data_IF_288292743203
#
_entry.id   IF_288292743203
#
_cell.length_a   1.000
_cell.length_b   1.000
_cell.length_c   1.000
_cell.angle_alpha   90.00
_cell.angle_beta   90.00
_cell.angle_gamma   90.00
#
_symmetry.space_group_name_H-M   'P 1'
#
loop_
_entity.id
_entity.type
_entity.pdbx_description
1 polymer ?
#
# COMPACT_ATOMS: atom_id res chain seq x y z
N UNK A 1 13.12 23.13 -15.46
CA UNK A 1 13.43 23.74 -14.04
C UNK A 1 12.70 22.65 -12.59
N UNK A 2 12.85 21.44 -12.30
CA UNK A 2 12.63 20.88 -12.30
C UNK A 2 11.47 20.07 -11.61
N UNK A 3 10.58 18.91 -12.51
CA UNK A 3 9.54 18.64 -12.35
C UNK A 3 9.54 17.47 -11.22
N UNK A 4 10.86 16.84 -10.97
CA UNK A 4 11.40 16.06 -10.49
C UNK A 4 11.49 15.71 -8.92
N UNK A 5 11.91 17.04 -8.04
CA UNK A 5 11.95 17.29 -7.28
C UNK A 5 12.92 16.97 -6.38
N UNK A 6 12.68 16.69 -5.55
CA UNK A 6 14.62 16.09 -4.33
C UNK A 6 14.71 14.19 -4.38
N UNK A 7 14.14 13.91 -5.56
CA UNK A 7 14.20 12.23 -5.83
C UNK A 7 14.96 12.06 -6.18
N UNK A 8 15.57 10.57 -5.71
CA UNK A 8 17.07 10.00 -6.08
C UNK A 8 16.72 9.43 -7.62
N UNK A 9 16.28 9.85 -8.94
CA UNK A 9 16.36 9.26 -9.79
C UNK A 9 17.33 9.52 -10.51
N UNK A 10 17.72 8.14 -11.44
CA UNK A 10 19.20 8.04 -12.32
C UNK A 10 18.93 8.70 -13.93
N UNK A 11 19.03 9.68 -13.48
CA UNK A 11 18.95 10.95 -15.10
C UNK A 11 19.77 10.37 -15.46
N UNK A 12 19.64 9.85 -16.99
CA UNK A 12 20.59 8.89 -17.97
C UNK A 12 19.75 9.59 -19.59
N UNK A 13 20.52 9.34 -20.61
CA UNK A 13 19.63 9.62 -21.47
C UNK A 13 19.10 8.10 -22.17
N UNK A 14 19.67 7.32 -21.30
CA UNK A 14 18.81 6.10 -21.33
C UNK A 14 17.36 5.83 -20.65
N UNK A 15 17.44 6.23 -19.33
CA UNK A 15 16.90 6.45 -18.46
C UNK A 15 15.70 7.09 -19.11
N UNK A 16 15.52 8.55 -19.41
CA UNK A 16 14.81 8.81 -20.13
C UNK A 16 14.39 8.76 -21.48
N UNK A 17 14.82 7.87 -22.21
CA UNK A 17 14.71 7.14 -23.29
C UNK A 17 13.53 6.12 -23.46
N UNK A 18 13.75 5.28 -21.77
CA UNK A 18 13.13 4.54 -21.20
C UNK A 18 11.32 4.66 -20.86
N UNK A 19 11.84 6.45 -19.85
CA UNK A 19 10.40 6.70 -19.38
C UNK A 19 9.54 6.66 -20.98
N UNK A 20 9.69 7.39 -22.36
CA UNK A 20 9.05 7.51 -23.50
C UNK A 20 8.96 6.35 -23.87
N UNK A 21 9.19 5.64 -23.94
CA UNK A 21 9.19 4.27 -24.11
C UNK A 21 7.88 3.10 -23.00
N UNK A 22 8.09 3.48 -21.89
CA UNK A 22 7.01 2.76 -20.74
C UNK A 22 5.99 3.55 -20.92
N UNK A 23 6.21 5.00 -20.97
CA UNK A 23 4.59 6.25 -21.07
C UNK A 23 3.88 5.70 -21.71
N UNK A 24 2.98 5.25 -21.23
CA UNK A 24 1.39 5.13 -21.87
C UNK A 24 0.41 5.65 -21.13
N UNK A 25 -0.44 7.16 -22.36
CA UNK A 25 -1.12 8.23 -21.81
C UNK A 25 -2.15 7.07 -21.43
N UNK A 26 -2.94 6.02 -22.03
CA UNK A 26 -4.25 5.48 -21.94
C UNK A 26 -4.28 4.56 -20.62
N UNK A 27 -2.67 4.08 -19.97
CA UNK A 27 -2.58 3.85 -18.87
C UNK A 27 -1.53 3.88 -17.35
N UNK A 28 -2.39 5.28 -17.42
CA UNK A 28 -0.88 6.28 -16.36
C UNK A 28 -1.19 5.56 -15.25
N UNK A 29 -1.84 4.52 -14.34
CA UNK A 29 -1.68 3.84 -13.26
C UNK A 29 -0.12 2.85 -13.00
N UNK A 30 -0.25 2.26 -14.82
CA UNK A 30 0.79 1.33 -14.77
C UNK A 30 1.94 1.98 -14.47
N UNK A 31 2.35 3.18 -15.29
CA UNK A 31 3.49 3.84 -15.42
C UNK A 31 3.90 4.46 -14.06
N UNK A 32 3.21 4.70 -13.19
CA UNK A 32 2.86 5.66 -11.85
C UNK A 32 3.38 4.90 -11.12
N UNK A 33 2.56 3.54 -11.17
CA UNK A 33 2.77 2.34 -10.29
C UNK A 33 5.03 1.70 -10.71
N UNK A 34 4.75 1.55 -11.38
CA UNK A 34 6.29 1.25 -12.40
C UNK A 34 7.53 2.60 -11.89
N UNK A 35 7.36 3.84 -11.97
CA UNK A 35 7.75 5.09 -10.95
C UNK A 35 7.91 4.97 -9.47
N UNK A 36 6.84 4.16 -8.90
CA UNK A 36 7.15 4.61 -7.32
C UNK A 36 7.82 3.01 -6.90
N UNK A 37 7.84 1.99 -7.15
CA UNK A 37 8.58 0.73 -6.98
C UNK A 37 9.67 1.08 -7.36
N UNK A 38 10.35 1.88 -8.30
CA UNK A 38 11.86 2.04 -8.31
C UNK A 38 12.76 2.89 -6.85
N UNK A 39 11.57 4.24 -6.68
CA UNK A 39 11.74 4.44 -5.25
C UNK A 39 11.77 3.79 -3.97
N UNK A 40 10.91 2.84 -3.94
CA UNK A 40 10.73 1.82 -2.64
C UNK A 40 11.38 0.78 -3.01
N UNK A 41 11.86 0.30 -4.06
CA UNK A 41 12.90 -0.56 -4.03
C UNK A 41 14.11 0.41 -3.78
N UNK A 42 14.82 1.43 -3.76
CA UNK A 42 16.10 2.54 -3.44
C UNK A 42 16.08 2.25 -1.86
N UNK A 43 14.49 2.45 -1.57
CA UNK A 43 14.86 2.69 -0.10
C UNK A 43 14.79 1.69 0.45
N UNK A 44 14.42 0.18 0.27
CA UNK A 44 14.36 -0.66 1.05
C UNK A 44 15.97 -1.57 0.64
N UNK A 45 16.76 -1.02 0.15
CA UNK A 45 18.01 -1.19 -0.13
C UNK A 45 19.34 -0.65 0.14
N UNK A 46 18.78 0.73 1.06
CA UNK A 46 19.28 1.81 1.61
C UNK A 46 19.19 1.30 3.20
N UNK A 47 17.91 0.39 3.38
CA UNK A 47 17.28 -0.14 4.79
C UNK A 47 18.20 -1.14 4.83
N UNK A 48 18.68 -1.81 4.38
CA UNK A 48 19.44 -2.88 3.94
C UNK A 48 20.90 -2.83 3.79
N UNK A 49 21.19 -1.19 3.84
CA UNK A 49 22.94 -1.03 3.85
C UNK A 49 23.23 -0.92 2.23
N UNK A 50 22.97 -1.30 1.40
CA UNK A 50 22.58 -1.67 0.23
C UNK A 50 23.04 0.01 -0.95
N UNK A 51 24.32 0.72 -1.44
CA UNK A 51 24.61 1.75 -1.72
C UNK A 51 24.52 1.40 -3.37
N UNK A 52 23.72 2.65 -3.86
CA UNK A 52 23.70 2.46 -5.27
C UNK A 52 25.21 3.04 -6.00
N UNK A 53 25.40 2.50 -7.13
CA UNK A 53 26.59 2.58 -7.73
C UNK A 53 27.78 1.96 -6.85
N UNK A 54 27.71 1.33 -6.12
CA UNK A 54 28.79 0.44 -5.11
C UNK A 54 28.05 -1.02 -5.12
N UNK A 55 27.38 -1.25 -4.80
CA UNK A 55 26.93 -2.53 -4.44
C UNK A 55 25.22 -2.92 -5.13
N UNK A 56 24.76 -2.25 -6.19
CA UNK A 56 24.47 -2.27 -7.43
C UNK A 56 23.84 -0.94 -8.45
N UNK A 57 23.61 -1.53 -9.53
CA UNK A 57 23.87 -0.56 -10.74
C UNK A 57 22.29 0.13 -10.64
N UNK A 58 22.39 1.17 -10.21
CA UNK A 58 21.37 2.12 -9.92
C UNK A 58 20.35 2.26 -11.25
N UNK A 59 21.26 2.35 -12.35
CA UNK A 59 19.91 2.63 -13.56
C UNK A 59 19.78 1.11 -14.07
N UNK A 60 20.44 0.01 -13.68
CA UNK A 60 19.67 -0.96 -14.35
C UNK A 60 18.41 -1.33 -13.29
N UNK A 61 18.81 -1.14 -11.83
CA UNK A 61 17.60 -1.08 -10.46
C UNK A 61 16.28 -0.20 -11.78
N UNK A 62 16.46 1.12 -11.97
CA UNK A 62 15.70 1.88 -12.90
C UNK A 62 14.65 1.18 -13.48
N UNK A 63 15.59 0.98 -15.10
CA UNK A 63 15.04 0.32 -16.05
C UNK A 63 14.16 -1.23 -15.60
N UNK A 64 14.34 -1.98 -14.74
CA UNK A 64 14.08 -2.78 -13.82
C UNK A 64 12.18 -2.54 -13.51
N UNK A 65 12.39 -1.52 -12.53
CA UNK A 65 10.82 -1.34 -12.42
C UNK A 65 10.43 -0.58 -13.07
N UNK A 66 10.75 0.15 -13.99
CA UNK A 66 9.95 1.36 -15.04
C UNK A 66 9.18 0.11 -16.01
N UNK A 67 10.43 -1.57 -16.53
CA UNK A 67 9.77 -2.04 -17.71
C UNK A 67 9.11 -3.21 -17.03
N UNK A 68 9.00 -3.50 -15.56
CA UNK A 68 8.84 -4.74 -15.60
C UNK A 68 7.21 -5.52 -15.88
N UNK A 69 6.15 -4.28 -16.28
CA UNK A 69 4.88 -4.44 -16.25
C UNK A 69 4.82 -3.53 -18.25
N UNK A 70 5.97 -3.82 -18.87
CA UNK A 70 5.85 -3.81 -20.18
C UNK A 70 5.11 -4.94 -21.14
N UNK A 71 5.22 -6.03 -20.47
CA UNK A 71 4.19 -7.09 -20.79
C UNK A 71 2.52 -6.97 -21.18
N UNK A 72 2.03 -5.53 -20.33
CA UNK A 72 0.54 -5.34 -20.35
C UNK A 72 0.54 -4.23 -21.24
N UNK A 73 1.45 -4.06 -22.37
CA UNK A 73 1.51 -2.96 -23.15
C UNK A 73 1.38 -3.81 -23.94
N UNK A 74 0.45 -3.19 -25.21
CA UNK A 74 -0.07 -3.71 -26.73
C UNK A 74 1.13 -3.58 -27.59
N UNK A 75 2.19 -3.45 -27.36
CA UNK A 75 3.48 -3.75 -27.81
C UNK A 75 4.18 -5.50 -27.80
N UNK A 76 3.70 -5.53 -26.30
CA UNK A 76 3.99 -7.21 -25.87
C UNK A 76 2.86 -7.93 -26.19
N UNK A 77 2.77 -8.28 -27.15
CA UNK A 77 1.48 -9.51 -27.08
C UNK A 77 1.75 -10.75 -27.99
N UNK A 78 3.10 -11.20 -27.05
CA UNK A 78 3.06 -12.69 -27.12
C UNK A 78 2.34 -13.86 -26.87
N UNK A 79 2.42 -14.85 -26.59
CA UNK A 79 1.62 -16.02 -26.59
C UNK A 79 2.39 -16.84 -25.00
N UNK A 80 3.06 -15.83 -24.39
CA UNK A 80 3.25 -16.03 -23.18
C UNK A 80 3.06 -15.33 -21.47
N UNK A 81 3.62 -15.67 -20.69
CA UNK A 81 3.04 -14.97 -19.55
C UNK A 81 3.77 -12.85 -19.88
N UNK A 82 2.89 -12.85 -19.30
CA UNK A 82 3.24 -11.15 -19.16
C UNK A 82 4.61 -10.61 -18.76
N UNK A 83 5.12 -11.58 -17.48
CA UNK A 83 6.36 -11.45 -17.68
C UNK A 83 7.66 -11.70 -17.70
N UNK A 84 7.61 -12.84 -18.81
CA UNK A 84 8.65 -12.95 -19.97
C UNK A 84 8.35 -12.23 -21.16
N UNK A 85 7.19 -11.83 -21.86
CA UNK A 85 6.95 -10.91 -22.56
C UNK A 85 7.65 -9.37 -22.34
N UNK A 86 7.30 -9.12 -21.24
CA UNK A 86 7.63 -7.73 -20.88
C UNK A 86 9.41 -7.84 -20.92
N UNK A 87 10.01 -9.08 -20.15
CA UNK A 87 11.36 -9.47 -19.99
C UNK A 87 12.01 -9.15 -21.27
N UNK A 88 11.38 -10.12 -22.07
CA UNK A 88 11.50 -10.02 -23.74
C UNK A 88 11.93 -8.74 -24.53
N UNK A 89 10.54 -7.88 -24.31
CA UNK A 89 10.50 -6.61 -25.01
C UNK A 89 11.38 -5.73 -24.45
N UNK A 90 11.58 -5.74 -23.21
CA UNK A 90 12.47 -4.99 -22.58
C UNK A 90 14.02 -5.32 -23.38
N UNK A 91 14.64 -6.34 -22.86
CA UNK A 91 15.73 -6.97 -23.46
C UNK A 91 15.85 -6.40 -24.85
N UNK A 92 15.08 -6.63 -26.15
CA UNK A 92 14.88 -6.29 -27.31
C UNK A 92 15.53 -4.93 -27.31
N UNK A 93 14.47 -4.63 -26.68
CA UNK A 93 14.44 -2.61 -26.59
C UNK A 93 15.74 -1.97 -26.21
N UNK A 94 16.74 -2.58 -25.29
CA UNK A 94 17.31 -2.11 -24.17
C UNK A 94 19.09 -2.43 -25.39
N UNK A 95 19.10 -3.79 -25.48
CA UNK A 95 19.76 -3.94 -26.71
C UNK A 95 19.90 -3.48 -28.32
N UNK A 96 18.78 -2.50 -28.50
CA UNK A 96 18.53 -1.45 -29.52
C UNK A 96 18.88 -0.05 -29.43
N UNK A 97 19.16 0.48 -27.67
CA UNK A 97 19.75 1.25 -27.56
C UNK A 97 20.76 0.74 -26.90
N UNK A 98 21.63 -0.01 -27.33
CA UNK A 98 22.90 -0.25 -27.01
C UNK A 98 23.62 -0.64 -25.83
N UNK A 99 22.73 -0.88 -24.36
CA UNK A 99 22.94 -1.61 -23.14
C UNK A 99 23.70 -3.12 -23.73
N UNK A 100 25.42 -2.97 -22.97
CA UNK A 100 25.94 -4.26 -22.87
C UNK A 100 24.76 -5.40 -22.41
N UNK A 101 25.27 -6.93 -23.49
CA UNK A 101 24.61 -7.57 -23.45
C UNK A 101 24.13 -8.12 -21.70
N UNK A 102 25.31 -8.14 -21.10
CA UNK A 102 25.41 -8.56 -19.60
C UNK A 102 24.65 -7.87 -18.80
N UNK A 103 24.64 -6.39 -18.89
CA UNK A 103 23.26 -5.26 -18.46
C UNK A 103 22.12 -6.08 -19.25
N UNK A 104 21.88 -6.20 -20.11
CA UNK A 104 20.53 -6.70 -20.52
C UNK A 104 20.33 -8.00 -20.11
N UNK A 105 20.68 -8.93 -20.12
CA UNK A 105 20.22 -10.32 -18.74
C UNK A 105 19.85 -9.75 -17.38
N UNK A 106 20.79 -9.16 -16.73
CA UNK A 106 20.56 -8.67 -15.47
C UNK A 106 18.94 -7.65 -15.52
N UNK A 107 18.40 -6.72 -16.38
CA UNK A 107 17.35 -6.23 -16.54
C UNK A 107 16.29 -7.46 -17.02
N UNK A 108 16.50 -8.63 -17.27
CA UNK A 108 15.71 -9.39 -18.19
C UNK A 108 15.26 -10.07 -16.99
N UNK A 109 16.37 -10.82 -16.35
CA UNK A 109 16.16 -11.55 -14.81
C UNK A 109 15.45 -10.71 -14.19
N UNK A 110 15.18 -9.64 -13.88
CA UNK A 110 14.56 -8.52 -12.70
C UNK A 110 13.49 -8.24 -13.33
N UNK A 111 12.95 -8.21 -14.70
CA UNK A 111 11.63 -8.12 -14.86
C UNK A 111 10.81 -9.86 -14.95
N UNK A 112 11.82 -10.98 -15.70
CA UNK A 112 11.13 -12.34 -15.23
C UNK A 112 10.67 -13.11 -13.84
N UNK A 113 11.00 -12.86 -13.12
CA UNK A 113 11.64 -13.09 -12.06
C UNK A 113 10.63 -12.04 -10.98
N UNK A 114 10.31 -11.08 -11.53
CA UNK A 114 9.60 -9.83 -10.52
C UNK A 114 8.58 -10.66 -9.33
N UNK A 115 7.73 -11.68 -9.90
CA UNK A 115 6.61 -11.99 -9.29
C UNK A 115 7.17 -13.26 -8.47
N UNK A 116 8.35 -13.49 -8.62
CA UNK A 116 9.07 -14.86 -7.82
C UNK A 116 9.57 -14.50 -6.78
N UNK A 117 9.45 -13.63 -5.74
CA UNK A 117 9.74 -12.84 -5.02
C UNK A 117 11.12 -14.20 -4.12
N UNK A 118 10.90 -14.86 -3.55
CA UNK A 118 11.54 -15.78 -2.93
C UNK A 118 13.13 -16.45 -3.84
N UNK A 119 13.23 -16.34 -5.28
CA UNK A 119 14.28 -16.80 -6.20
C UNK A 119 14.34 -15.19 -6.10
N UNK A 120 14.10 -14.09 -6.58
CA UNK A 120 14.70 -12.77 -6.87
C UNK A 120 15.09 -12.32 -5.65
N UNK A 121 14.85 -12.44 -4.48
CA UNK A 121 15.81 -12.24 -3.19
C UNK A 121 16.63 -12.95 -3.05
N UNK A 122 17.11 -14.04 -3.84
CA UNK A 122 18.43 -15.41 -3.72
C UNK A 122 19.41 -14.31 -5.00
N UNK A 123 18.29 -13.87 -6.28
CA UNK A 123 19.64 -13.56 -6.96
C UNK A 123 20.41 -11.56 -6.48
N UNK A 124 21.32 -11.22 -7.19
CA UNK A 124 21.70 -9.94 -7.46
C UNK A 124 20.81 -9.15 -6.87
N UNK A 125 21.26 -7.58 -6.10
CA UNK A 125 20.28 -6.86 -5.61
C UNK A 125 19.87 -5.90 -6.73
N UNK A 126 19.92 -5.52 -7.91
CA UNK A 126 18.70 -5.13 -8.85
C UNK A 126 17.28 -6.11 -8.92
N UNK A 127 18.03 -7.18 -9.19
CA UNK A 127 16.49 -8.23 -9.06
C UNK A 127 15.77 -8.67 -8.20
N UNK A 128 16.25 -8.11 -6.76
CA UNK A 128 15.54 -8.51 -5.51
C UNK A 128 15.08 -7.07 -5.06
N UNK A 129 15.41 -6.03 -5.35
CA UNK A 129 15.08 -4.63 -4.89
C UNK A 129 13.80 -4.60 -6.43
N UNK A 130 13.94 -4.79 -7.40
CA UNK A 130 12.85 -4.50 -8.34
C UNK A 130 11.09 -5.32 -8.00
N UNK A 131 11.66 -6.79 -7.44
CA UNK A 131 10.69 -7.64 -6.70
C UNK A 131 10.02 -6.58 -5.52
N UNK A 132 11.03 -6.23 -4.21
CA UNK A 132 10.59 -5.78 -3.55
C UNK A 132 9.62 -4.53 -3.65
N UNK A 133 10.55 -3.55 -4.00
CA UNK A 133 9.67 -2.18 -4.48
C UNK A 133 8.49 -2.44 -5.13
N UNK A 134 8.11 -3.49 -6.28
CA UNK A 134 7.11 -3.52 -6.97
C UNK A 134 6.00 -4.20 -5.66
N UNK A 135 6.36 -4.84 -5.05
CA UNK A 135 5.60 -5.43 -3.94
C UNK A 135 5.11 -4.51 -3.03
N UNK A 136 6.31 -3.73 -2.66
CA UNK A 136 5.80 -2.28 -1.36
C UNK A 136 4.87 -1.29 -1.67
N UNK A 137 4.73 -1.08 -3.20
CA UNK A 137 3.80 -0.47 -3.79
C UNK A 137 2.30 -0.64 -3.62
N UNK A 138 2.37 -2.42 -3.94
CA UNK A 138 0.53 -3.01 -3.86
C UNK A 138 0.43 -3.24 -2.46
N UNK A 139 1.46 -3.35 -1.53
CA UNK A 139 1.00 -3.41 0.12
C UNK A 139 2.46 -3.40 0.56
N UNK A 140 2.95 -2.14 1.65
CA UNK A 140 3.76 -2.17 2.42
C UNK A 140 4.21 -3.42 3.47
N UNK A 141 5.00 -4.62 3.35
CA UNK A 141 5.58 -5.86 3.68
C UNK A 141 6.87 -4.82 4.09
N UNK A 142 7.48 -4.26 5.26
CA UNK A 142 8.62 -4.18 5.23
C UNK A 142 8.64 -2.30 6.62
N UNK A 143 9.89 -2.11 6.37
CA UNK A 143 10.12 -1.14 7.44
C UNK A 143 9.78 0.03 6.92
N UNK A 144 9.36 0.78 7.86
CA UNK A 144 8.37 2.13 7.92
C UNK A 144 8.93 3.37 7.28
N UNK A 145 8.44 3.79 6.19
CA UNK A 145 8.77 4.57 5.24
C UNK A 145 9.46 5.89 6.06
N UNK A 146 10.42 7.07 5.84
CA UNK A 146 10.53 8.03 6.49
C UNK A 146 9.23 9.08 5.87
N UNK A 147 9.02 9.74 7.13
CA UNK A 147 7.90 11.02 7.28
C UNK A 147 8.07 11.82 5.95
N UNK A 148 6.62 11.96 5.51
CA UNK A 148 6.65 12.70 4.25
C UNK A 148 7.25 11.76 2.94
N UNK A 149 7.69 10.46 3.20
CA UNK A 149 8.54 9.82 1.62
C UNK A 149 7.42 9.86 0.62
N UNK A 150 6.14 8.92 1.11
CA UNK A 150 5.25 8.30 0.52
C UNK A 150 4.67 9.84 0.15
N UNK A 151 4.21 10.85 0.43
CA UNK A 151 3.77 11.93 0.23
C UNK A 151 4.87 12.72 -1.44
N UNK A 152 5.59 12.90 -1.23
CA UNK A 152 6.28 13.38 -2.15
C UNK A 152 6.67 11.84 -3.19
N UNK A 153 6.74 10.80 -3.22
CA UNK A 153 6.27 9.76 -4.35
C UNK A 153 5.06 9.93 -4.96
N UNK A 154 4.51 9.94 -4.35
CA UNK A 154 3.02 9.69 -4.96
C UNK A 154 2.43 11.29 -5.23
N UNK A 155 3.04 12.26 -5.02
CA UNK A 155 3.13 13.90 -5.62
C UNK A 155 4.26 14.33 -7.17
N UNK A 156 4.82 12.81 -7.23
CA UNK A 156 5.83 13.06 -9.04
C UNK A 156 4.84 13.52 -9.91
N UNK A 157 6.00 14.07 -10.56
CA UNK A 157 5.42 15.13 -12.04
C UNK A 157 4.58 14.00 -13.23
N UNK A 158 4.19 12.96 -12.45
CA UNK A 158 3.73 11.91 -13.82
C UNK A 158 2.24 12.04 -14.06
N UNK A 159 1.80 13.12 -14.41
CA UNK A 159 0.60 13.25 -14.91
C UNK A 159 0.78 14.55 -16.12
N UNK A 160 0.38 13.95 -16.96
CA UNK A 160 -0.19 15.17 -18.31
C UNK A 160 -1.79 15.94 -17.16
N UNK A 161 -1.91 17.41 -17.60
CA UNK A 161 -3.07 17.63 -16.92
C UNK A 161 -4.16 16.71 -16.79
N UNK A 162 -4.84 16.74 -15.72
CA UNK A 162 -6.66 15.86 -15.71
C UNK A 162 -7.26 16.63 -16.62
N UNK A 163 -8.06 16.50 -17.89
CA UNK A 163 -9.01 16.48 -17.95
C UNK A 163 -10.25 17.14 -17.10
N UNK A 164 -11.23 18.23 -16.73
CA UNK A 164 -12.28 18.46 -16.50
C UNK A 164 -13.38 17.40 -16.20
N UNK A 165 -13.37 16.21 -15.93
CA UNK A 165 -14.70 15.50 -15.81
C UNK A 165 -13.94 14.38 -15.19
N UNK A 166 -14.33 14.89 -13.87
CA UNK A 166 -13.60 13.72 -12.80
C UNK A 166 -14.44 12.07 -13.03
N UNK A 167 -13.85 11.24 -13.16
CA UNK A 167 -14.59 9.87 -13.08
C UNK A 167 -14.72 9.49 -11.97
N UNK A 168 -14.32 10.09 -10.79
CA UNK A 168 -14.11 9.81 -9.25
C UNK A 168 -15.24 10.82 -8.70
N UNK A 169 -16.03 11.50 -8.86
CA UNK A 169 -17.50 12.10 -8.84
C UNK A 169 -18.84 11.09 -7.93
N UNK A 170 -18.09 9.72 -7.95
CA UNK A 170 -19.40 8.92 -6.83
C UNK A 170 -18.32 8.52 -5.66
N UNK A 171 -18.41 8.85 -4.74
CA UNK A 171 -18.24 8.86 -3.45
C UNK A 171 -18.60 7.10 -2.77
N UNK A 172 -19.47 6.95 -3.14
CA UNK A 172 -20.24 5.12 -3.24
C UNK A 172 -19.33 4.69 -3.90
N UNK A 173 -19.49 4.70 -5.05
CA UNK A 173 -18.37 3.90 -5.99
C UNK A 173 -16.68 4.02 -5.87
N UNK A 174 -16.04 5.17 -5.72
CA UNK A 174 -14.50 5.30 -4.92
C UNK A 174 -14.83 5.12 -3.62
N UNK A 175 -15.43 4.90 -2.79
CA UNK A 175 -15.14 3.86 -1.36
C UNK A 175 -15.35 2.40 -1.79
N UNK A 176 -16.12 2.19 -2.78
CA UNK A 176 -16.26 0.51 -3.38
C UNK A 176 -14.84 0.22 -3.95
N UNK A 177 -13.91 0.87 -4.78
CA UNK A 177 -12.62 0.48 -5.35
C UNK A 177 -11.94 0.64 -4.78
N UNK A 178 -11.73 2.09 -3.49
CA UNK A 178 -10.54 2.19 -2.58
C UNK A 178 -10.57 1.53 -1.30
N UNK A 179 -12.27 0.29 -1.38
CA UNK A 179 -11.58 -0.93 -0.66
C UNK A 179 -11.25 -1.56 -1.37
N UNK A 180 -10.56 -1.61 -2.60
CA UNK A 180 -9.41 -2.93 -3.04
C UNK A 180 -8.49 -2.40 -2.65
N UNK A 181 -7.38 -2.80 -1.66
CA UNK A 181 -7.71 -4.58 -1.79
C UNK A 181 -7.43 -4.53 -0.45
N UNK A 182 -8.65 -4.85 0.63
CA UNK A 182 -8.86 -5.89 1.95
C UNK A 182 -8.22 -7.05 2.10
N UNK A 183 -7.81 -7.79 3.10
CA UNK A 183 -6.74 -8.74 3.43
C UNK A 183 -7.95 -10.18 2.68
N UNK A 184 -8.97 -9.78 3.37
CA UNK A 184 -9.71 -10.76 2.73
C UNK A 184 -10.73 -10.80 1.45
N UNK A 185 -10.67 -9.36 0.49
CA UNK A 185 -10.21 -9.78 -0.64
C UNK A 185 -9.22 -10.64 -1.81
N UNK A 186 -7.74 -10.50 -1.20
CA UNK A 186 -6.77 -10.86 -1.54
C UNK A 186 -7.21 -12.52 -0.93
N UNK A 187 -7.63 -13.23 0.21
CA UNK A 187 -7.58 -14.51 0.41
C UNK A 187 -8.89 -14.55 -0.45
N UNK A 188 -10.08 -14.45 -1.02
CA UNK A 188 -11.05 -14.47 -2.14
C UNK A 188 -9.95 -15.29 -3.34
N UNK A 189 -8.80 -13.82 -3.79
CA UNK A 189 -8.68 -14.06 -5.49
C UNK A 189 -7.59 -15.54 -5.09
N UNK A 190 -6.71 -15.79 -3.83
CA UNK A 190 -5.84 -17.16 -3.58
C UNK A 190 -6.94 -18.31 -3.80
N UNK A 191 -8.33 -18.21 -4.03
CA UNK A 191 -8.99 -19.34 -3.66
C UNK A 191 -9.50 -19.58 -5.34
N UNK A 192 -9.26 -18.31 -6.08
CA UNK A 192 -9.27 -18.65 -7.72
C UNK A 192 -7.50 -19.42 -8.07
N UNK A 193 -7.80 -20.53 -9.14
CA UNK A 193 -6.22 -20.69 -9.52
C UNK A 193 -6.16 -20.00 -10.54
N UNK A 194 -4.52 -19.88 -10.32
CA UNK A 194 -3.80 -18.98 -11.31
C UNK A 194 -4.35 -17.96 -12.54
N UNK A 195 -4.93 -18.74 -13.38
CA UNK A 195 -5.87 -18.44 -14.45
C UNK A 195 -7.14 -17.80 -14.37
N UNK A 196 -7.97 -18.31 -13.49
CA UNK A 196 -9.31 -17.62 -12.82
C UNK A 196 -9.13 -16.62 -12.40
N UNK A 197 -7.76 -16.21 -11.49
CA UNK A 197 -7.74 -14.91 -11.03
C UNK A 197 -6.94 -14.05 -11.76
N UNK A 198 -5.80 -14.47 -12.99
CA UNK A 198 -5.86 -13.62 -13.92
C UNK A 198 -6.85 -13.09 -15.33
N UNK A 199 -7.44 -14.00 -15.39
CA UNK A 199 -8.84 -13.61 -16.45
C UNK A 199 -9.60 -12.43 -15.17
N UNK A 200 -10.11 -12.94 -14.16
CA UNK A 200 -10.53 -12.50 -12.98
C UNK A 200 -10.08 -10.70 -12.78
N UNK A 201 -9.07 -10.44 -12.93
CA UNK A 201 -8.04 -9.77 -12.85
C UNK A 201 -8.66 -8.59 -13.79
N UNK A 202 -8.20 -8.69 -15.09
CA UNK A 202 -7.87 -8.65 -16.23
C UNK A 202 -9.40 -7.92 -17.06
N UNK A 203 -10.16 -8.51 -16.68
CA UNK A 203 -11.72 -8.62 -16.52
C UNK A 203 -12.52 -7.75 -15.95
N UNK A 204 -12.28 -7.83 -14.42
CA UNK A 204 -13.49 -7.51 -13.46
C UNK A 204 -12.62 -6.40 -13.04
N UNK A 205 -11.22 -5.94 -13.05
CA UNK A 205 -10.64 -4.85 -12.09
C UNK A 205 -9.94 -3.74 -13.17
N UNK A 206 -9.37 -4.30 -14.27
CA UNK A 206 -9.10 -3.77 -15.55
C UNK A 206 -9.52 -3.30 -16.73
N UNK A 207 -10.86 -3.99 -16.99
CA UNK A 207 -11.99 -3.96 -17.96
C UNK A 207 -11.58 -4.05 -19.43
N UNK A 208 -10.61 -5.43 -19.27
CA UNK A 208 -9.79 -5.78 -20.74
C UNK A 208 -11.13 -7.06 -21.47
N UNK A 209 -11.10 -6.68 -22.87
CA UNK A 209 -11.84 -7.27 -23.24
C UNK A 209 -11.67 -9.03 -23.40
N UNK A 210 -12.48 -9.82 -23.23
CA UNK A 210 -12.36 -11.24 -23.87
C UNK A 210 -10.65 -11.33 -24.90
N UNK A 211 -11.25 -11.09 -26.10
CA UNK A 211 -10.03 -11.05 -27.24
C UNK A 211 -8.63 -10.75 -26.48
N UNK A 212 -8.65 -9.53 -25.66
CA UNK A 212 -7.24 -9.53 -25.30
C UNK A 212 -6.86 -9.79 -23.82
N UNK A 213 -7.70 -10.55 -22.97
CA UNK A 213 -7.80 -11.56 -22.04
C UNK A 213 -6.81 -12.88 -22.75
N UNK A 214 -7.38 -13.33 -23.97
CA UNK A 214 -7.37 -14.36 -24.42
C UNK A 214 -5.86 -14.59 -25.05
N UNK A 215 -5.78 -13.14 -25.37
CA UNK A 215 -4.11 -13.46 -25.51
C UNK A 215 -2.77 -12.81 -24.38
N UNK A 216 -3.22 -12.49 -23.79
CA UNK A 216 -2.36 -12.40 -22.30
C UNK A 216 -2.15 -13.79 -21.45
N UNK A 217 -3.70 -14.39 -21.38
CA UNK A 217 -3.14 -15.29 -20.92
C UNK A 217 -3.25 -17.17 -21.61
N UNK A 218 -2.85 -17.17 -22.68
CA UNK A 218 -2.44 -17.49 -23.73
C UNK A 218 -3.94 -19.02 -23.75
N UNK A 219 -5.17 -18.37 -23.86
CA UNK A 219 -6.31 -19.04 -24.26
C UNK A 219 -6.96 -18.76 -24.85
N UNK A 220 -7.87 -19.76 -25.50
CA UNK A 220 -9.43 -19.15 -26.48
C UNK A 220 -10.13 -18.20 -25.71
N UNK A 221 -10.38 -17.31 -26.32
CA UNK A 221 -11.29 -16.58 -25.84
C UNK A 221 -12.94 -16.96 -25.47
N UNK A 222 -13.76 -18.66 -25.82
CA UNK A 222 -14.51 -19.26 -25.30
C UNK A 222 -13.93 -19.66 -23.81
N UNK A 223 -12.46 -20.14 -23.63
CA UNK A 223 -12.09 -20.57 -22.48
C UNK A 223 -11.37 -19.54 -21.53
N UNK A 224 -11.18 -18.15 -21.29
CA UNK A 224 -11.26 -17.04 -20.98
C UNK A 224 -12.71 -16.95 -20.59
N UNK A 225 -13.80 -16.76 -21.55
CA UNK A 225 -15.27 -16.87 -20.48
C UNK A 225 -15.82 -17.60 -19.54
N UNK A 226 -15.84 -18.99 -19.80
CA UNK A 226 -15.57 -20.19 -19.06
C UNK A 226 -14.66 -20.00 -17.71
N UNK A 227 -13.53 -19.24 -17.75
CA UNK A 227 -12.62 -18.79 -16.38
C UNK A 227 -13.33 -18.05 -15.86
N UNK A 228 -13.80 -16.50 -16.51
CA UNK A 228 -14.39 -15.18 -16.34
C UNK A 228 -15.59 -15.81 -15.07
N UNK A 229 -16.43 -17.05 -15.37
CA UNK A 229 -17.85 -17.30 -15.17
C UNK A 229 -17.62 -18.06 -13.88
N UNK A 230 -16.18 -19.24 -13.29
CA UNK A 230 -16.13 -19.83 -12.77
C UNK A 230 -15.43 -18.75 -11.77
N UNK A 231 -14.41 -18.06 -11.83
CA UNK A 231 -13.76 -17.18 -10.71
C UNK A 231 -15.10 -16.07 -10.42
N UNK A 232 -15.99 -15.48 -10.91
CA UNK A 232 -17.04 -15.33 -10.85
C UNK A 232 -18.44 -16.22 -9.74
N UNK A 233 -18.00 -17.21 -10.09
CA UNK A 233 -18.83 -18.24 -8.94
C UNK A 233 -17.93 -18.39 -7.61
N UNK A 234 -16.72 -18.81 -7.86
CA UNK A 234 -16.09 -19.15 -6.49
C UNK A 234 -16.07 -17.72 -5.54
N UNK A 235 -15.80 -16.32 -6.45
CA UNK A 235 -15.81 -15.21 -5.73
C UNK A 235 -17.36 -15.31 -5.07
N UNK A 236 -18.23 -15.52 -6.04
CA UNK A 236 -19.36 -15.33 -5.12
C UNK A 236 -20.01 -16.33 -4.39
N UNK A 237 -19.01 -17.21 -3.98
CA UNK A 237 -18.89 -18.51 -3.17
C UNK A 237 -18.46 -18.49 -1.77
N UNK A 238 -17.75 -17.53 -1.93
CA UNK A 238 -16.69 -16.71 -0.61
C UNK A 238 -17.17 -15.40 -0.15
N UNK A 239 -18.08 -14.78 -1.06
CA UNK A 239 -18.73 -13.19 -0.49
C UNK A 239 -19.14 -13.34 0.89
N UNK A 240 -20.79 -14.53 0.67
CA UNK A 240 -20.73 -14.57 2.48
C UNK A 240 -19.96 -15.10 2.90
N UNK A 241 -19.06 -15.26 3.18
CA UNK A 241 -18.34 -15.12 4.78
C UNK A 241 -16.98 -13.60 4.55
N UNK A 242 -16.65 -12.69 3.28
CA UNK A 242 -16.67 -11.73 3.58
C UNK A 242 -17.80 -10.69 4.00
N UNK A 243 -18.27 -10.80 3.81
CA UNK A 243 -19.07 -9.97 4.14
C UNK A 243 -19.60 -9.96 5.79
N UNK A 244 -19.61 -11.62 6.27
CA UNK A 244 -19.76 -11.53 7.49
C UNK A 244 -18.34 -11.36 8.54
N UNK A 245 -17.36 -11.05 7.92
CA UNK A 245 -15.56 -10.85 8.24
C UNK A 245 -16.19 -9.15 8.82
N UNK A 246 -16.51 -8.44 7.71
CA UNK A 246 -16.70 -6.96 7.43
C UNK A 246 -17.56 -6.64 8.62
N UNK A 247 -19.34 -7.30 8.33
CA UNK A 247 -19.73 -7.07 9.72
C UNK A 247 -19.39 -7.00 11.14
N UNK A 248 -18.42 -8.33 11.34
CA UNK A 248 -17.67 -8.39 12.78
C UNK A 248 -16.96 -8.10 12.85
N UNK A 249 -16.09 -7.52 11.77
CA UNK A 249 -15.13 -6.06 11.89
C UNK A 249 -15.91 -4.93 12.36
N UNK A 250 -17.14 -4.23 12.14
CA UNK A 250 -17.66 -2.91 11.99
C UNK A 250 -17.79 -3.32 13.42
N UNK A 251 -18.71 -4.54 14.17
CA UNK A 251 -18.85 -4.38 15.71
C UNK A 251 -17.80 -4.46 16.14
N UNK A 252 -17.02 -5.71 16.08
CA UNK A 252 -15.84 -5.35 16.77
C UNK A 252 -15.50 -4.02 17.26
N UNK A 253 -15.17 -3.12 16.11
CA UNK A 253 -15.12 -1.42 16.28
C UNK A 253 -15.88 -0.74 16.82
N UNK A 254 -17.13 -0.81 16.66
CA UNK A 254 -18.02 -0.08 17.76
C UNK A 254 -17.54 -0.66 19.32
N UNK A 255 -18.07 -2.15 19.61
CA UNK A 255 -17.53 -2.73 20.90
C UNK A 255 -16.27 -1.73 21.48
N UNK A 256 -15.55 -1.40 20.52
CA UNK A 256 -13.95 -1.15 21.07
C UNK A 256 -13.86 0.40 21.84
N UNK A 257 -14.94 1.12 20.50
CA UNK A 257 -15.00 2.49 21.02
C UNK A 257 -15.77 2.82 21.97
N UNK A 258 -17.11 1.93 22.18
CA UNK A 258 -18.04 2.10 23.43
C UNK A 258 -16.59 1.72 24.60
N UNK A 259 -16.31 0.34 24.62
CA UNK A 259 -15.51 0.48 25.67
C UNK A 259 -14.33 1.23 26.16
N UNK A 260 -13.67 1.46 24.96
CA UNK A 260 -12.51 3.07 25.29
C UNK A 260 -13.15 4.15 25.68
N UNK A 261 -14.05 4.86 25.25
CA UNK A 261 -15.11 6.23 25.56
C UNK A 261 -15.55 5.56 27.07
N UNK A 262 -15.73 4.38 27.84
CA UNK A 262 -15.88 4.35 29.01
C UNK A 262 -14.66 4.10 29.94
N UNK A 263 -13.37 3.61 29.36
CA UNK A 263 -12.36 3.29 29.76
C UNK A 263 -12.30 1.83 31.09
N UNK A 264 -13.35 0.96 30.12
CA UNK A 264 -14.12 -0.20 30.67
C UNK A 264 -12.93 -1.08 30.18
N UNK A 265 -11.27 -1.29 31.26
CA UNK A 265 -10.44 -2.25 31.05
C UNK A 265 -10.93 -3.65 30.87
N UNK A 266 -11.94 -4.46 31.37
CA UNK A 266 -12.40 -5.88 30.91
C UNK A 266 -13.24 -5.75 29.24
N UNK A 267 -13.99 -4.84 29.17
CA UNK A 267 -14.16 -4.56 27.83
C UNK A 267 -13.54 -4.88 26.76
N UNK A 268 -12.24 -3.71 27.16
CA UNK A 268 -11.08 -3.50 26.34
C UNK A 268 -10.58 -5.04 26.24
N UNK A 269 -9.79 -5.72 26.96
CA UNK A 269 -9.77 -6.74 27.36
C UNK A 269 -9.90 -7.93 26.37
N UNK A 270 -11.41 -7.96 26.20
CA UNK A 270 -11.71 -9.17 25.86
C UNK A 270 -11.49 -8.79 24.00
N UNK A 271 -11.84 -7.57 23.99
CA UNK A 271 -12.01 -7.38 22.55
C UNK A 271 -10.21 -7.82 21.76
N UNK A 272 -9.08 -7.82 22.10
CA UNK A 272 -7.66 -7.24 22.09
C UNK A 272 -7.51 -8.84 21.95
N UNK A 273 -6.06 -9.12 21.01
CA UNK A 273 -5.48 -10.23 20.92
C UNK A 273 -4.65 -10.43 22.24
N UNK A 274 -4.08 -11.51 22.90
CA UNK A 274 -3.17 -11.50 24.31
C UNK A 274 -1.80 -11.15 23.80
N UNK A 275 -1.50 -11.52 22.40
CA UNK A 275 -0.16 -10.68 21.91
C UNK A 275 -0.39 -9.37 21.79
N UNK A 276 -1.43 -8.63 21.67
CA UNK A 276 -1.80 -7.53 20.77
C UNK A 276 -0.51 -6.40 21.48
N UNK A 277 -0.56 -5.07 20.31
CA UNK A 277 0.55 -4.25 20.77
C UNK A 277 -0.04 -2.88 20.55
N UNK A 278 0.41 -1.89 21.36
CA UNK A 278 -0.15 0.05 20.93
C UNK A 278 1.35 0.06 20.36
N UNK A 279 1.55 1.39 19.32
CA UNK A 279 3.07 2.03 18.51
C UNK A 279 2.69 2.88 18.54
N UNK A 280 2.99 4.06 18.87
CA UNK A 280 2.96 5.04 18.64
C UNK A 280 3.97 5.68 17.65
N UNK A 281 3.99 6.96 16.87
CA UNK A 281 4.62 7.05 15.57
C UNK A 281 6.10 7.88 16.14
N UNK A 282 7.07 6.93 15.69
CA UNK A 282 8.40 7.38 16.32
C UNK A 282 9.20 8.57 15.47
N UNK A 283 8.20 9.66 15.05
CA UNK A 283 8.56 10.75 14.17
C UNK A 283 9.40 11.65 15.38
N UNK A 284 9.18 11.94 16.52
CA UNK A 284 9.78 12.32 17.20
C UNK A 284 9.55 14.07 17.98
N UNK A 285 8.66 14.46 17.21
CA UNK A 285 7.78 15.78 17.33
C UNK A 285 6.71 15.50 18.31
N UNK A 286 6.09 14.81 18.62
CA UNK A 286 5.75 14.46 19.66
C UNK A 286 5.70 13.94 20.96
N UNK A 287 4.99 13.93 21.71
CA UNK A 287 4.76 12.87 23.09
C UNK A 287 5.49 11.83 22.36
N UNK A 288 6.34 10.50 22.79
CA UNK A 288 6.81 9.41 22.56
C UNK A 288 6.82 8.60 23.77
N UNK A 289 5.93 7.45 23.52
CA UNK A 289 5.67 6.45 24.48
C UNK A 289 6.44 5.26 23.90
N UNK A 290 6.79 4.32 24.67
CA UNK A 290 7.61 3.12 24.33
C UNK A 290 6.15 2.04 23.81
N UNK A 291 6.65 1.28 23.24
CA UNK A 291 5.28 0.32 22.89
C UNK A 291 5.26 -0.68 23.81
N UNK A 292 3.69 -0.82 24.27
CA UNK A 292 2.90 -1.35 24.96
C UNK A 292 2.54 -2.58 24.17
N UNK A 293 2.91 -3.71 25.30
CA UNK A 293 2.45 -5.29 24.59
C UNK A 293 1.49 -6.08 26.13
N UNK A 294 0.80 -6.75 25.04
CA UNK A 294 -0.24 -7.70 25.80
C UNK A 294 -1.39 -6.93 26.36
N UNK A 295 -2.36 -7.28 26.15
CA UNK A 295 -3.92 -7.47 26.23
C UNK A 295 -4.01 -6.53 27.20
N UNK A 296 -3.47 -7.10 28.65
CA UNK A 296 -3.60 -6.15 29.92
C UNK A 296 -3.10 -5.14 29.89
N UNK A 297 -1.50 -4.55 29.49
CA UNK A 297 -1.15 -3.96 29.65
C UNK A 297 -1.83 -2.36 28.61
N UNK A 298 -2.00 -3.04 27.04
CA UNK A 298 -2.32 -1.98 26.31
C UNK A 298 -4.08 -1.71 26.68
N UNK A 299 -4.96 -2.43 27.34
CA UNK A 299 -6.60 -1.69 28.07
C UNK A 299 -6.74 -1.74 28.95
N UNK A 300 -5.60 -1.21 29.85
CA UNK A 300 -5.31 -0.31 30.96
C UNK A 300 -4.30 0.98 30.46
N UNK A 301 -4.01 0.86 29.37
CA UNK A 301 -3.46 2.47 29.34
C UNK A 301 -4.19 2.98 28.28
N UNK A 302 -5.22 2.38 27.54
CA UNK A 302 -6.06 3.09 26.60
C UNK A 302 -6.99 3.29 27.82
N UNK A 303 -7.83 2.84 28.71
CA UNK A 303 -8.63 3.31 29.44
C UNK A 303 -8.02 4.54 30.87
N UNK A 304 -6.98 4.67 30.85
CA UNK A 304 -6.24 5.59 31.37
C UNK A 304 -6.08 6.91 31.02
N UNK A 305 -5.99 7.08 28.93
CA UNK A 305 -5.87 7.85 28.11
C UNK A 305 -7.57 8.84 28.47
N UNK A 306 -8.46 8.21 27.76
CA UNK A 306 -9.69 8.71 27.04
C UNK A 306 -10.49 9.81 28.48
N UNK A 307 -10.75 9.37 29.38
CA UNK A 307 -11.61 10.01 30.35
C UNK A 307 -11.47 10.98 31.17
N UNK A 308 -9.85 11.19 31.25
CA UNK A 308 -9.71 12.12 31.13
C UNK A 308 -9.37 13.57 29.96
N UNK A 309 -8.58 12.55 29.11
CA UNK A 309 -9.23 13.71 28.03
C UNK A 309 -10.36 14.37 27.54
N UNK A 310 -11.90 13.60 27.63
CA UNK A 310 -12.88 14.02 27.57
C UNK A 310 -13.22 15.07 28.55
N UNK A 311 -13.09 14.50 29.82
CA UNK A 311 -13.08 15.65 31.08
C UNK A 311 -12.54 17.09 30.76
N UNK A 312 -11.37 17.17 29.92
CA UNK A 312 -11.05 18.41 29.23
C UNK A 312 -11.97 18.85 28.33
N UNK A 313 -12.69 18.26 27.93
CA UNK A 313 -13.14 18.92 26.61
C UNK A 313 -13.23 18.24 25.40
N UNK A 314 -11.93 17.28 25.22
CA UNK A 314 -11.46 16.17 24.32
C UNK A 314 -12.81 15.41 23.60
N UNK A 315 -11.99 15.47 22.59
CA UNK A 315 -13.35 14.66 21.70
C UNK A 315 -13.08 13.41 21.14
N UNK A 316 -13.28 12.14 21.03
CA UNK A 316 -12.81 10.88 20.49
C UNK A 316 -13.92 10.34 19.43
N UNK A 317 -13.50 11.25 17.84
CA UNK A 317 -14.41 10.56 16.65
C UNK A 317 -13.80 9.72 15.95
N UNK A 318 -15.12 8.69 15.90
CA UNK A 318 -14.72 7.31 15.19
C UNK A 318 -14.47 7.50 13.66
N UNK A 319 -13.26 7.63 13.10
CA UNK A 319 -13.23 7.60 11.80
C UNK A 319 -11.77 6.65 10.76
N UNK A 320 -12.38 6.68 9.53
CA UNK A 320 -11.29 5.55 9.28
C UNK A 320 -9.96 6.19 9.00
N UNK A 321 -8.50 5.51 9.62
CA UNK A 321 -7.49 6.42 9.46
C UNK A 321 -6.73 5.12 8.85
N UNK A 322 -5.88 5.79 7.48
CA UNK A 322 -5.61 4.89 6.19
C UNK A 322 -5.90 3.68 5.82
N UNK A 323 -7.54 4.02 5.81
CA UNK A 323 -8.28 2.58 5.12
C UNK A 323 -8.29 1.24 6.31
N UNK A 324 -8.01 2.40 7.48
CA UNK A 324 -8.49 0.99 8.91
C UNK A 324 -9.12 1.59 9.76
N UNK A 325 -10.42 0.42 10.05
CA UNK A 325 -10.83 1.35 11.40
C UNK A 325 -10.80 1.84 12.35
N UNK A 326 -10.41 3.59 12.75
CA UNK A 326 -9.73 4.03 13.56
C UNK A 326 -10.81 5.55 14.51
N UNK A 327 -9.69 6.32 14.88
CA UNK A 327 -10.70 7.49 15.51
C UNK A 327 -9.80 9.08 15.15
N UNK A 328 -10.66 10.01 15.50
CA UNK A 328 -9.32 11.39 15.39
C UNK A 328 -9.43 11.58 17.01
N UNK A 329 -8.45 12.50 17.47
CA UNK A 329 -8.64 13.03 18.92
C UNK A 329 -8.75 14.46 18.41
N UNK A 330 -9.51 15.47 19.33
CA UNK A 330 -9.23 16.68 18.94
C UNK A 330 -9.52 17.31 20.41
N UNK A 331 -8.67 18.47 20.55
CA UNK A 331 -9.41 19.11 21.86
C UNK A 331 -10.53 20.37 21.84
N UNK A 332 -10.74 20.49 22.88
CA UNK A 332 -11.57 21.18 23.09
C UNK A 332 -12.30 22.30 22.20
N UNK A 333 -11.05 22.72 20.89
CA UNK A 333 -11.06 23.89 20.26
C UNK A 333 -11.30 23.48 18.86
N UNK A 334 -11.25 21.79 18.72
CA UNK A 334 -11.81 20.92 17.74
C UNK A 334 -10.40 20.72 16.98
N UNK A 335 -9.18 21.04 17.63
CA UNK A 335 -7.96 20.64 17.04
C UNK A 335 -7.04 19.39 17.09
N UNK A 336 -6.81 18.31 16.26
CA UNK A 336 -6.36 17.24 15.99
C UNK A 336 -4.82 17.48 17.32
N UNK A 337 -5.63 16.19 17.83
CA UNK A 337 -4.49 15.95 18.94
C UNK A 337 -3.73 14.82 18.72
N UNK A 338 -4.33 13.64 18.33
CA UNK A 338 -3.84 12.44 17.82
C UNK A 338 -4.90 11.12 16.66
N UNK A 339 -4.50 10.55 16.58
CA UNK A 339 -5.11 9.30 15.53
C UNK A 339 -4.70 8.33 16.25
N UNK A 340 -5.47 7.14 15.91
CA UNK A 340 -5.86 5.94 16.57
C UNK A 340 -6.34 5.11 15.04
N UNK A 341 -5.26 3.56 14.79
CA UNK A 341 -6.04 2.89 13.73
C UNK A 341 -6.11 1.67 14.77
N UNK A 342 -6.86 0.55 14.25
CA UNK A 342 -7.14 -0.75 14.77
C UNK A 342 -6.62 -1.94 13.53
N UNK A 343 -5.60 -2.64 13.54
CA UNK A 343 -5.36 -3.28 12.98
C UNK A 343 -6.05 -5.01 13.53
N UNK A 344 -7.18 -6.05 12.84
CA UNK A 344 -8.06 -6.73 13.34
C UNK A 344 -7.66 -8.30 12.78
N UNK A 345 -7.57 -8.97 13.20
CA UNK A 345 -7.35 -10.40 12.52
C UNK A 345 -8.11 -11.40 13.43
N UNK A 346 -9.06 -12.58 13.02
CA UNK A 346 -9.65 -13.74 14.01
C UNK A 346 -10.53 -12.72 14.40
N UNK A 347 -11.51 -11.17 14.56
CA UNK A 347 -12.37 -11.09 15.34
C UNK A 347 -11.64 -10.94 16.62
N UNK A 348 -10.61 -10.35 16.37
CA UNK A 348 -9.43 -9.45 17.74
C UNK A 348 -8.87 -8.71 17.20
N UNK A 349 -8.61 -7.88 18.10
CA UNK A 349 -7.39 -6.23 17.53
C UNK A 349 -6.27 -6.77 17.88
N UNK A 350 -5.07 -6.71 16.83
CA UNK A 350 -3.99 -7.55 17.13
C UNK A 350 -2.69 -6.05 17.04
N UNK A 351 -3.24 -4.97 16.33
CA UNK A 351 -2.35 -3.69 16.74
C UNK A 351 -2.93 -2.44 16.92
N UNK A 352 -2.63 -1.83 17.46
CA UNK A 352 -3.27 -0.32 17.75
C UNK A 352 -1.69 0.53 17.40
N UNK A 353 -2.22 1.58 16.71
CA UNK A 353 -1.79 1.92 16.31
C UNK A 353 -1.93 3.90 16.52
N UNK A 354 -1.36 4.94 16.98
CA UNK A 354 -1.14 6.13 17.44
C UNK A 354 -0.37 6.80 16.45
N UNK A 355 -0.61 8.15 16.20
CA UNK A 355 -0.30 8.66 15.58
C UNK A 355 -0.40 10.58 16.00
N UNK A 356 1.23 10.86 16.59
CA UNK A 356 0.61 11.94 17.80
C UNK A 356 1.82 13.32 16.90
N UNK A 357 2.12 12.76 15.64
CA UNK A 357 3.29 13.76 14.86
C UNK A 357 2.34 15.06 14.45
N UNK A 358 2.67 15.93 14.65
CA UNK A 358 1.93 17.40 14.09
C UNK A 358 2.14 17.51 13.12
N UNK A 359 3.39 17.23 12.24
CA UNK A 359 3.68 17.66 10.65
C UNK A 359 2.58 16.48 9.88
N UNK A 360 2.08 14.93 10.73
CA UNK A 360 1.12 14.18 9.83
C UNK A 360 -0.04 14.53 10.26
N UNK A 361 -0.60 15.17 11.58
CA UNK A 361 -2.03 15.34 11.94
C UNK A 361 -2.48 16.72 11.33
N UNK A 362 -1.06 17.66 10.70
CA UNK A 362 -2.17 18.94 10.08
C UNK A 362 -2.30 18.71 8.66
N UNK A 363 -2.56 17.58 7.95
CA UNK A 363 -3.24 17.24 7.08
C UNK A 363 -4.83 17.06 6.91
N UNK A 364 -5.22 16.53 8.35
CA UNK A 364 -6.73 16.57 9.05
C UNK A 364 -6.99 18.01 10.16
N UNK A 365 -6.28 19.70 9.58
CA UNK A 365 -7.06 20.62 10.12
C UNK A 365 -5.62 20.62 11.27
N UNK A 366 -6.14 21.84 12.12
CA UNK A 366 -4.90 23.02 12.66
C UNK A 366 -5.56 21.87 14.00
N UNK A 367 -3.64 21.83 14.15
CA UNK A 367 -3.30 20.71 15.57
C UNK A 367 -3.05 20.97 16.79
N UNK A 368 -3.45 20.60 17.78
CA UNK A 368 -3.44 21.35 19.16
C UNK A 368 -2.01 20.99 19.71
N UNK A 369 -1.18 21.18 20.58
CA UNK A 369 0.03 21.06 21.32
C UNK A 369 -0.95 20.07 22.44
N UNK A 370 0.07 18.58 21.82
CA UNK A 370 -0.29 17.55 22.65
C UNK A 370 0.26 17.21 24.10
N UNK A 371 1.19 18.25 24.77
CA UNK A 371 1.96 18.12 25.77
C UNK A 371 1.00 18.74 26.56
N UNK A 372 0.60 20.08 25.88
CA UNK A 372 -0.24 21.14 26.67
C UNK A 372 -1.62 19.98 27.10
N UNK A 373 -2.37 19.78 26.28
CA UNK A 373 -3.13 18.77 26.25
C UNK A 373 -2.88 17.33 27.52
N UNK A 374 -1.99 16.72 27.08
CA UNK A 374 -1.68 15.47 28.13
C UNK A 374 -1.48 16.12 29.52
N UNK A 375 -0.81 17.58 29.38
CA UNK A 375 -0.99 18.23 31.35
C UNK A 375 -1.93 18.49 31.96
N UNK A 376 -2.80 19.17 30.76
CA UNK A 376 -4.28 19.52 31.22
C UNK A 376 -5.06 17.96 31.69
N UNK A 377 -5.03 16.83 31.27
CA UNK A 377 -5.73 15.64 31.63
C UNK A 377 -5.00 15.17 32.37
N UNK A 378 -3.64 14.95 32.68
CA UNK A 378 -2.91 14.49 33.76
C UNK A 378 -3.48 15.67 35.10
N UNK A 379 -3.92 16.49 35.49
CA UNK A 379 -4.31 17.39 36.46
C UNK A 379 -5.72 17.30 36.55
N UNK A 380 -6.37 17.04 35.76
CA UNK A 380 -8.28 16.58 35.83
C UNK A 380 -7.75 15.56 36.65
N UNK A 381 -6.99 14.35 36.96
CA UNK A 381 -6.74 13.11 37.67
C UNK A 381 -6.63 13.63 38.85
N UNK A 382 -5.96 14.56 39.22
CA UNK A 382 -5.44 15.33 40.63
C UNK A 382 -6.77 16.04 41.12
#
# INVERSE_FOLDING_TARGET
>A
MDAYGSLPFPWSTLTLNAIRFAQDPEKPAIFNHSMRAYLYGRFLGERQGLRPGHDYDDELLFLGCLLHDAGLSDQANGDQRFDLDGADLAAEWLTGQGLPPEKVEIVWDAIALHLCVEVAARKRPEIALVSAGAGYDLGPEGPALPPGYADRVHAGPWLPDPPLTDPYEDPERSAELADSVSMAALLLLERLSPLERAVFVLREVFGFGFPEIASAVGRSEAACRQLAVRARRHMDEGRPRFEADRQAGEKLTARFFDAFKEGDVDGLRELLAADVHMVGDGGGKGPQWKPVFGAENVARVLAAIVPPFIRIGGVVEPHEVNGRPGAIFRDRDGKVVNTLALDMLDGRIQTIRAVTDPDELARLGPVADARAVIRAAARSLA
#
